data_IF_041156459910
#
_entry.id   IF_041156459910
#
_cell.length_a   1.000
_cell.length_b   1.000
_cell.length_c   1.000
_cell.angle_alpha   90.00
_cell.angle_beta   90.00
_cell.angle_gamma   90.00
#
_symmetry.space_group_name_H-M   'P 1'
#
loop_
_entity.id
_entity.type
_entity.pdbx_description
1 polymer ?
#
# COMPACT_ATOMS: atom_id res chain seq x y z
N UNK A 1 9.16 -6.63 -15.86
CA UNK A 1 7.71 -6.05 -15.94
C UNK A 1 8.17 -4.70 -15.65
N UNK A 2 7.43 -4.14 -16.10
CA UNK A 2 6.91 -2.59 -15.16
C UNK A 2 5.99 -2.76 -14.01
N UNK A 3 6.67 -2.47 -13.37
CA UNK A 3 5.35 -2.62 -11.63
C UNK A 3 4.33 -2.09 -12.02
N UNK A 4 3.48 -2.15 -11.41
CA UNK A 4 2.09 -1.20 -11.32
C UNK A 4 2.11 -1.06 -10.06
N UNK A 5 2.41 0.46 -9.81
CA UNK A 5 2.43 0.98 -8.41
C UNK A 5 0.92 2.44 -8.25
N UNK A 6 0.27 1.94 -8.75
CA UNK A 6 -1.30 2.40 -8.19
C UNK A 6 -1.77 2.32 -7.25
N UNK A 7 -2.13 3.54 -6.40
CA UNK A 7 -3.25 3.72 -5.32
C UNK A 7 -4.23 4.51 -5.76
N UNK A 8 -5.60 3.65 -5.53
CA UNK A 8 -6.48 4.48 -5.53
C UNK A 8 -6.92 5.81 -4.52
N UNK A 9 -7.47 6.81 -4.77
CA UNK A 9 -7.72 7.72 -4.16
C UNK A 9 -8.77 8.20 -3.59
N UNK A 10 -9.71 7.20 -4.67
CA UNK A 10 -11.50 7.57 -4.51
C UNK A 10 -12.35 6.23 -5.94
N UNK A 11 -13.39 6.22 -5.92
CA UNK A 11 -14.10 5.17 -6.94
C UNK A 11 -13.94 5.58 -8.69
N UNK A 12 -13.45 7.21 -8.77
CA UNK A 12 -12.77 7.54 -10.12
C UNK A 12 -11.76 7.92 -10.32
N UNK A 13 -10.70 7.78 -9.25
CA UNK A 13 -9.49 8.52 -9.49
C UNK A 13 -8.18 7.28 -8.73
N UNK A 14 -7.26 7.54 -9.71
CA UNK A 14 -6.02 6.37 -8.98
C UNK A 14 -4.97 7.65 -9.51
N UNK A 15 -3.69 7.36 -8.86
CA UNK A 15 -2.33 7.89 -8.66
C UNK A 15 -1.63 6.85 -8.67
N UNK A 16 -1.23 6.91 -10.21
CA UNK A 16 -0.16 6.38 -10.94
C UNK A 16 1.31 6.67 -10.59
N UNK A 17 2.40 5.77 -9.82
CA UNK A 17 3.40 5.94 -9.41
C UNK A 17 4.52 5.08 -11.04
N UNK A 18 4.46 4.76 -11.85
CA UNK A 18 4.79 4.23 -12.66
C UNK A 18 5.53 4.63 -13.33
N UNK A 19 5.78 6.12 -13.77
CA UNK A 19 7.08 6.77 -14.46
C UNK A 19 7.38 7.49 -13.95
N UNK A 20 6.40 8.37 -12.52
CA UNK A 20 6.74 9.39 -11.99
C UNK A 20 6.14 9.24 -10.49
N UNK A 21 7.21 9.04 -9.56
CA UNK A 21 6.92 8.95 -8.20
C UNK A 21 7.84 9.43 -7.32
N UNK A 22 7.43 9.11 -6.38
CA UNK A 22 8.77 9.19 -4.87
C UNK A 22 8.96 7.75 -3.85
N UNK A 23 9.53 7.77 -3.42
CA UNK A 23 10.49 6.76 -2.54
C UNK A 23 9.17 5.52 -1.76
N UNK A 24 7.76 6.30 -1.74
CA UNK A 24 6.66 6.07 -1.46
C UNK A 24 6.30 4.69 -1.74
N UNK A 25 6.23 4.77 -3.34
CA UNK A 25 6.50 3.59 -4.16
C UNK A 25 6.75 2.53 -3.69
N UNK A 26 7.99 2.00 -3.13
CA UNK A 26 8.50 0.81 -2.67
C UNK A 26 8.38 0.99 -1.57
N UNK A 27 6.98 1.28 -0.52
CA UNK A 27 6.95 0.46 0.21
C UNK A 27 5.78 -0.74 0.19
N UNK A 28 6.66 -1.92 1.42
CA UNK A 28 5.73 -2.86 0.96
C UNK A 28 4.30 -3.49 1.61
N UNK A 29 3.88 -4.49 1.27
CA UNK A 29 2.39 -4.49 2.16
C UNK A 29 2.88 -5.62 3.24
N UNK A 30 2.43 -6.01 4.30
CA UNK A 30 2.12 -6.60 5.08
C UNK A 30 0.71 -6.47 6.00
N UNK A 31 0.39 -8.26 6.09
CA UNK A 31 -1.19 -8.24 6.70
C UNK A 31 -0.66 -7.55 8.24
N UNK A 32 0.41 -7.87 9.07
CA UNK A 32 0.43 -6.94 10.33
C UNK A 32 1.47 -5.76 9.58
N UNK A 33 0.70 -4.54 9.38
CA UNK A 33 1.75 -3.44 9.26
C UNK A 33 2.36 -2.64 10.16
N UNK A 34 3.15 -1.64 9.77
CA UNK A 34 3.95 -0.53 10.85
C UNK A 34 3.09 0.77 10.37
N UNK A 35 2.75 0.93 9.17
CA UNK A 35 1.65 2.03 8.80
C UNK A 35 0.57 1.71 8.18
N UNK A 36 0.17 2.99 8.03
CA UNK A 36 -1.69 3.18 7.65
C UNK A 36 -1.67 3.99 6.54
N UNK A 37 -2.45 4.32 5.51
CA UNK A 37 -2.30 4.62 3.74
C UNK A 37 -3.71 6.10 4.54
N UNK A 38 -3.83 7.19 4.24
CA UNK A 38 -4.98 7.67 4.58
C UNK A 38 -5.12 8.52 3.31
N UNK A 39 -6.37 9.13 2.53
CA UNK A 39 -6.50 10.32 1.58
C UNK A 39 -6.75 11.54 2.45
N UNK A 40 -6.37 12.67 2.15
CA UNK A 40 -6.01 14.01 2.81
C UNK A 40 -6.45 14.85 1.68
N UNK A 41 -7.20 16.05 2.02
CA UNK A 41 -7.41 16.96 1.12
C UNK A 41 -6.40 17.95 1.90
N UNK A 42 -5.65 18.86 1.26
CA UNK A 42 -4.49 19.85 1.55
C UNK A 42 -4.79 20.67 0.29
N UNK A 43 -5.00 21.55 0.97
CA UNK A 43 -5.54 23.08 -0.51
C UNK A 43 -5.92 22.80 -1.57
N UNK A 44 -7.01 21.89 -0.99
CA UNK A 44 -8.29 21.44 -2.05
C UNK A 44 -7.86 20.47 -3.02
N UNK A 45 -6.54 19.46 -3.02
CA UNK A 45 -6.16 18.36 -4.12
C UNK A 45 -5.98 17.26 -2.69
N UNK A 46 -6.30 16.31 -3.14
CA UNK A 46 -6.22 15.10 -2.29
C UNK A 46 -4.97 14.69 -2.71
N UNK A 47 -4.30 14.26 -1.21
CA UNK A 47 -3.48 13.33 -0.98
C UNK A 47 -3.27 12.45 -0.24
N UNK A 48 -2.79 11.06 -0.98
CA UNK A 48 -2.27 10.05 -0.12
C UNK A 48 -0.97 9.84 0.80
N UNK A 49 -1.63 9.70 1.82
CA UNK A 49 -0.26 9.88 3.39
C UNK A 49 -0.07 8.54 4.03
N UNK A 50 1.18 8.45 4.06
CA UNK A 50 1.70 7.07 4.73
C UNK A 50 1.86 7.55 6.43
N UNK A 51 0.67 7.11 7.11
CA UNK A 51 1.49 7.52 8.93
C UNK A 51 1.46 6.03 9.66
N UNK A 52 2.59 6.30 10.76
CA UNK A 52 3.04 5.21 11.34
C UNK A 52 1.47 4.93 12.01
N UNK A 53 1.30 4.12 12.63
CA UNK A 53 0.51 2.98 13.51
C UNK A 53 1.35 2.92 14.79
N UNK A 54 2.47 2.74 15.14
CA UNK A 54 3.26 2.41 15.83
C UNK A 54 5.20 3.47 16.07
N UNK A 55 5.50 3.16 17.31
CA UNK A 55 7.00 4.02 16.74
C UNK A 55 7.29 3.02 16.20
N UNK A 56 8.54 3.64 15.01
CA UNK A 56 8.98 2.21 14.29
C UNK A 56 10.91 2.94 14.66
N UNK A 57 11.60 1.70 14.62
CA UNK A 57 12.58 2.05 15.03
C UNK A 57 13.52 1.66 13.95
N UNK A 58 14.93 2.00 13.96
CA UNK A 58 15.56 2.08 13.03
C UNK A 58 15.97 0.84 12.21
N UNK A 59 16.02 0.56 10.99
CA UNK A 59 16.20 -1.05 10.09
C UNK A 59 14.87 -1.58 10.10
N UNK A 60 13.68 -1.18 10.61
CA UNK A 60 12.48 -1.99 10.31
C UNK A 60 12.38 -1.14 8.51
N UNK A 61 11.61 -2.42 8.07
CA UNK A 61 10.96 -2.00 7.02
C UNK A 61 9.04 -1.57 6.95
N UNK A 62 9.14 -0.10 6.53
CA UNK A 62 7.75 0.32 6.23
C UNK A 62 7.14 -0.50 5.54
N UNK A 63 5.74 -0.82 6.13
CA UNK A 63 5.17 -1.68 5.40
C UNK A 63 3.69 -1.15 5.89
N UNK A 64 2.38 -1.10 4.57
CA UNK A 64 1.14 -0.81 4.65
C UNK A 64 0.19 -2.31 4.50
N UNK A 65 -1.10 -1.82 4.92
CA UNK A 65 -2.29 -3.19 3.83
C UNK A 65 -2.13 -2.40 2.58
N UNK A 66 -2.12 -3.37 1.64
CA UNK A 66 -2.58 -2.42 0.21
C UNK A 66 -3.60 -2.77 0.16
N UNK A 67 -4.91 -3.21 0.36
CA UNK A 67 -6.42 -3.30 0.43
C UNK A 67 -6.68 -3.68 -1.03
N UNK A 68 -6.34 -4.53 -1.96
CA UNK A 68 -6.22 -4.88 -2.81
C UNK A 68 -8.21 -5.20 -2.83
N UNK A 69 -8.69 -4.85 -3.73
CA UNK A 69 -10.57 -5.14 -3.99
C UNK A 69 -10.41 -6.44 -4.02
N UNK A 70 -11.23 -7.39 -3.57
CA UNK A 70 -11.69 -9.00 -3.52
C UNK A 70 -12.06 -9.47 -5.19
N UNK A 71 -10.52 -9.96 -5.44
CA UNK A 71 -10.43 -10.43 -6.90
C UNK A 71 -11.14 -11.73 -6.79
N UNK A 72 -11.45 -12.49 -8.36
CA UNK A 72 -11.59 -13.52 -8.97
C UNK A 72 -10.31 -14.74 -8.35
N UNK A 73 -10.67 -15.95 -8.05
CA UNK A 73 -9.49 -16.56 -7.12
C UNK A 73 -8.01 -16.87 -8.00
N UNK A 74 -8.84 -16.53 -9.63
CA UNK A 74 -7.16 -16.94 -10.59
C UNK A 74 -6.03 -15.37 -10.41
N UNK A 75 -6.81 -14.42 -10.04
CA UNK A 75 -5.78 -13.28 -10.41
C UNK A 75 -5.41 -12.88 -8.54
N UNK A 76 -5.38 -13.95 -7.61
CA UNK A 76 -5.12 -13.24 -6.33
C UNK A 76 -3.25 -13.23 -6.24
N UNK A 77 -2.64 -12.34 -5.84
CA UNK A 77 -1.27 -12.34 -5.67
C UNK A 77 -1.30 -12.79 -4.53
N UNK A 78 0.15 -13.49 -4.49
CA UNK A 78 0.52 -14.42 -3.27
C UNK A 78 1.22 -13.31 -2.40
N UNK A 79 0.93 -13.24 -1.28
CA UNK A 79 1.81 -12.22 0.22
C UNK A 79 2.69 -13.62 0.38
N UNK A 80 3.95 -12.72 0.49
CA UNK A 80 5.26 -12.99 1.44
C UNK A 80 5.58 -12.09 2.42
N UNK A 81 4.71 -10.95 2.93
CA UNK A 81 5.26 -10.49 4.33
C UNK A 81 5.72 -10.98 5.59
N UNK A 82 5.83 -12.24 5.83
CA UNK A 82 5.94 -13.57 6.83
C UNK A 82 5.46 -13.10 8.20
N UNK A 83 4.63 -12.62 8.14
CA UNK A 83 3.33 -11.84 9.60
C UNK A 83 2.99 -13.36 9.84
N UNK A 84 2.50 -13.90 11.16
CA UNK A 84 2.59 -14.88 11.80
C UNK A 84 0.96 -14.81 11.33
N UNK A 85 -0.02 -13.66 11.43
CA UNK A 85 -0.92 -14.03 10.48
C UNK A 85 -1.38 -13.68 9.16
N UNK A 86 -0.29 -14.19 7.92
CA UNK A 86 -0.74 -13.31 7.04
C UNK A 86 -1.67 -14.03 6.06
N UNK A 87 -2.23 -13.53 5.58
CA UNK A 87 -3.66 -13.91 4.71
C UNK A 87 -2.95 -14.59 3.50
N UNK A 88 -2.13 -14.83 3.05
CA UNK A 88 -1.43 -15.93 2.08
C UNK A 88 -1.78 -15.10 0.83
N UNK A 89 -2.52 -14.25 0.44
CA UNK A 89 -2.57 -13.18 -0.78
C UNK A 89 -2.76 -11.54 -0.34
N UNK A 90 -2.51 -10.74 -1.33
CA UNK A 90 -2.12 -9.38 -1.53
C UNK A 90 -4.22 -8.59 -0.81
N UNK A 91 -4.88 -9.23 -0.97
CA UNK A 91 -6.09 -8.94 -0.70
C UNK A 91 -6.58 -9.17 0.87
#
# INVERSE_FOLDING_TARGET
GIGCYMFRIDDSEVVDATMHGNAARFINHSCEPNCYSRVINIDGQKHIVIFAMRKIYRGEELTYDYKFPIEDASNKLPCNCGAKKCRKFLN
#
